data_IF_957607799977
#
_entry.id   IF_957607799977
#
_cell.length_a   1.000
_cell.length_b   1.000
_cell.length_c   1.000
_cell.angle_alpha   90.00
_cell.angle_beta   90.00
_cell.angle_gamma   90.00
#
_symmetry.space_group_name_H-M   'P 1'
#
loop_
_entity.id
_entity.type
_entity.pdbx_description
1 polymer ?
#
# COMPACT_ATOMS: atom_id res chain seq x y z
N UNK A 1 -0.28 13.64 12.07
CA UNK A 1 -0.43 14.77 12.15
C UNK A 1 -2.08 15.11 11.39
N UNK A 2 -2.56 15.94 11.12
CA UNK A 2 -3.91 16.37 10.71
C UNK A 2 -3.81 17.15 9.75
N UNK A 3 -3.55 17.08 8.64
CA UNK A 3 -3.63 17.78 7.56
C UNK A 3 -5.00 17.95 7.39
N UNK A 4 -5.38 20.21 7.72
CA UNK A 4 -6.39 20.54 7.60
C UNK A 4 -6.80 21.55 6.52
N UNK A 5 -7.64 21.49 6.25
CA UNK A 5 -8.56 22.78 4.47
C UNK A 5 -8.58 23.75 5.39
N UNK A 6 -8.62 24.67 4.07
CA UNK A 6 -8.48 26.37 4.36
C UNK A 6 -10.02 27.16 5.42
N UNK A 7 -9.23 27.30 6.56
CA UNK A 7 -10.31 27.75 7.45
C UNK A 7 -10.18 27.03 8.92
N UNK A 8 -9.44 25.70 8.48
CA UNK A 8 -9.17 24.67 9.87
C UNK A 8 -10.76 23.93 11.16
N UNK A 9 -11.54 23.82 9.78
CA UNK A 9 -13.14 23.26 10.67
C UNK A 9 -12.93 22.19 9.97
N UNK A 10 -11.94 21.45 8.66
CA UNK A 10 -12.20 20.26 8.02
C UNK A 10 -10.93 19.23 7.82
N UNK A 11 -10.62 18.07 8.82
CA UNK A 11 -9.71 17.18 8.40
C UNK A 11 -9.70 16.42 7.21
N UNK A 12 -8.39 17.26 5.97
CA UNK A 12 -8.55 16.36 4.99
C UNK A 12 -7.31 15.47 4.37
N UNK A 13 -6.60 15.31 5.63
CA UNK A 13 -5.73 14.15 5.19
C UNK A 13 -5.06 14.14 5.98
N UNK A 14 -3.58 13.31 6.67
CA UNK A 14 -3.20 12.43 7.28
C UNK A 14 -1.40 12.52 7.25
N UNK A 15 -0.55 12.73 8.11
CA UNK A 15 0.88 12.32 7.66
C UNK A 15 1.17 11.72 9.21
N UNK A 16 2.17 10.95 9.02
CA UNK A 16 2.88 10.17 9.53
C UNK A 16 3.95 10.74 10.57
N UNK A 17 4.58 10.08 11.60
CA UNK A 17 5.87 10.40 12.27
C UNK A 17 7.13 10.42 11.32
N UNK A 18 7.14 9.31 10.50
CA UNK A 18 8.38 9.64 9.37
C UNK A 18 7.84 9.91 7.82
N UNK A 19 7.06 11.13 8.30
CA UNK A 19 6.76 11.79 6.90
C UNK A 19 6.00 11.86 6.03
N UNK A 20 5.84 10.35 5.81
CA UNK A 20 4.57 10.08 4.74
C UNK A 20 3.05 11.10 5.27
N UNK A 21 2.33 11.05 3.79
CA UNK A 21 1.25 11.74 4.41
C UNK A 21 0.52 11.01 3.08
N UNK A 22 -1.41 10.61 3.57
CA UNK A 22 -2.18 10.90 2.69
C UNK A 22 -3.20 11.35 2.72
N UNK A 23 -4.18 12.05 1.56
CA UNK A 23 -5.78 12.73 1.36
C UNK A 23 -6.53 11.61 2.42
N UNK A 24 -7.30 11.60 2.91
CA UNK A 24 -8.83 11.11 3.16
C UNK A 24 -9.59 11.32 2.28
N UNK A 25 -10.12 10.03 1.81
CA UNK A 25 -11.40 10.08 0.73
C UNK A 25 -12.76 11.08 1.25
N UNK A 26 -12.83 11.15 2.15
CA UNK A 26 -13.91 12.03 2.89
C UNK A 26 -12.97 13.15 3.91
N UNK A 27 -13.87 14.63 3.52
CA UNK A 27 -13.32 15.47 4.93
C UNK A 27 -13.99 14.97 6.01
N UNK A 28 -13.50 15.40 6.70
CA UNK A 28 -13.91 15.33 7.93
C UNK A 28 -14.35 16.31 9.20
N UNK A 29 -15.33 17.16 9.29
CA UNK A 29 -15.82 18.05 9.78
C UNK A 29 -15.31 17.94 11.75
N UNK A 30 -14.63 19.06 12.12
CA UNK A 30 -14.33 19.56 13.32
C UNK A 30 -15.28 20.44 14.10
N UNK A 31 -16.74 19.52 14.46
CA UNK A 31 -17.98 19.74 15.00
C UNK A 31 -17.69 19.41 16.48
N UNK A 32 -18.46 19.78 17.32
CA UNK A 32 -18.85 19.22 18.91
C UNK A 32 -17.60 19.08 19.14
N UNK A 33 -17.64 17.97 20.40
CA UNK A 33 -16.67 17.42 21.32
C UNK A 33 -15.82 16.76 20.68
N UNK A 34 -14.58 16.57 21.14
CA UNK A 34 -13.49 16.36 20.79
C UNK A 34 -13.44 14.94 20.37
N UNK A 35 -14.06 13.90 21.24
CA UNK A 35 -13.94 12.54 20.95
C UNK A 35 -15.12 12.38 19.91
N UNK A 36 -15.89 13.21 19.42
CA UNK A 36 -17.14 13.10 18.49
C UNK A 36 -16.41 12.93 17.16
N UNK A 37 -15.55 14.26 16.75
CA UNK A 37 -14.98 14.06 15.40
C UNK A 37 -13.27 13.66 15.20
N UNK A 38 -12.92 13.37 16.51
CA UNK A 38 -11.76 12.37 16.41
C UNK A 38 -11.97 10.83 15.96
N UNK A 39 -13.04 10.73 16.43
CA UNK A 39 -13.76 9.28 16.29
C UNK A 39 -13.82 8.89 15.12
N UNK A 40 -15.04 10.04 14.42
CA UNK A 40 -15.09 10.00 12.52
C UNK A 40 -13.36 9.94 11.96
N UNK A 41 -12.52 10.81 12.39
CA UNK A 41 -11.15 11.07 12.00
C UNK A 41 -10.62 10.02 11.56
N UNK A 42 -10.28 8.95 12.70
CA UNK A 42 -9.93 7.56 12.64
C UNK A 42 -10.98 6.56 11.68
N UNK A 43 -12.13 6.52 11.62
CA UNK A 43 -13.09 6.10 10.75
C UNK A 43 -12.56 5.90 9.42
N UNK A 44 -12.24 7.47 8.82
CA UNK A 44 -12.48 8.03 7.40
C UNK A 44 -10.27 7.35 7.18
N UNK A 45 -9.67 7.07 8.49
CA UNK A 45 -8.67 7.25 8.04
C UNK A 45 -8.83 5.63 7.62
N UNK A 46 -9.57 4.20 8.41
CA UNK A 46 -9.41 3.51 8.42
C UNK A 46 -10.29 3.06 6.90
N UNK A 47 -10.83 3.67 6.20
CA UNK A 47 -11.93 3.25 4.61
C UNK A 47 -10.75 4.13 4.04
N UNK A 48 -10.23 5.34 4.24
CA UNK A 48 -9.63 5.15 2.82
C UNK A 48 -7.79 5.15 2.74
N UNK A 49 -7.49 4.68 4.00
CA UNK A 49 -6.03 3.37 4.12
C UNK A 49 -6.65 1.99 3.15
N UNK A 50 -7.54 1.75 3.72
CA UNK A 50 -8.29 0.35 2.94
C UNK A 50 -8.79 0.59 1.62
N UNK A 51 -9.12 1.37 0.81
CA UNK A 51 -9.08 2.15 -0.12
C UNK A 51 -7.46 2.17 -1.08
N UNK A 52 -7.06 2.95 -0.92
CA UNK A 52 -5.27 3.38 -0.80
C UNK A 52 -4.68 1.59 -1.07
N UNK A 53 -4.69 0.37 -0.44
CA UNK A 53 -4.24 -0.55 -0.14
C UNK A 53 -4.78 -1.26 -0.97
N UNK A 54 -6.14 -1.30 -1.46
CA UNK A 54 -6.59 -2.18 -2.51
C UNK A 54 -6.57 -1.59 -3.99
N UNK A 55 -6.17 -0.83 -4.01
CA UNK A 55 -5.68 0.07 -5.29
C UNK A 55 -4.29 -0.15 -5.70
N UNK A 56 -3.17 -0.17 -4.60
CA UNK A 56 -1.71 -0.36 -4.18
C UNK A 56 -1.87 -1.87 -5.01
N UNK A 57 -2.74 -2.55 -4.48
CA UNK A 57 -2.61 -4.28 -4.82
C UNK A 57 -2.61 -4.11 -5.93
N UNK A 58 -4.00 -3.80 -6.64
CA UNK A 58 -4.55 -4.02 -7.62
C UNK A 58 -3.35 -3.54 -8.70
N UNK A 59 -2.45 -1.92 -8.62
CA UNK A 59 -1.61 -1.59 -9.72
C UNK A 59 -0.09 -2.66 -9.89
N UNK A 60 -0.44 -3.25 -8.42
CA UNK A 60 1.44 -3.90 -8.54
C UNK A 60 1.22 -4.99 -9.90
N UNK A 61 0.27 -5.26 -10.33
CA UNK A 61 0.34 -6.48 -11.13
C UNK A 61 0.41 -5.98 -12.74
N UNK A 62 0.28 -4.72 -12.97
CA UNK A 62 0.36 -3.58 -14.66
C UNK A 62 1.68 -2.96 -14.46
N UNK A 63 1.98 -3.21 -13.24
CA UNK A 63 3.10 -1.83 -12.85
C UNK A 63 4.55 -2.61 -12.62
N UNK A 64 6.19 -1.85 -13.10
CA UNK A 64 6.98 -2.53 -12.59
C UNK A 64 7.62 -1.93 -10.99
N UNK A 65 7.99 -3.31 -10.43
CA UNK A 65 8.24 -3.20 -9.02
C UNK A 65 8.94 -2.02 -8.23
N UNK A 66 9.90 -1.37 -9.12
CA UNK A 66 10.31 0.08 -8.94
C UNK A 66 9.93 1.13 -8.91
N UNK A 67 9.04 1.26 -10.20
CA UNK A 67 8.43 2.06 -10.56
C UNK A 67 6.79 2.38 -9.18
N UNK A 68 6.84 1.21 -9.14
CA UNK A 68 5.30 0.91 -8.14
C UNK A 68 5.87 1.20 -6.51
N UNK A 69 6.80 1.05 -6.34
CA UNK A 69 7.46 1.37 -5.25
C UNK A 69 7.76 2.87 -4.78
N UNK A 70 8.26 3.67 -5.68
CA UNK A 70 8.78 4.83 -5.78
C UNK A 70 7.63 6.09 -6.20
N UNK A 71 6.03 5.20 -6.40
CA UNK A 71 5.08 5.79 -6.55
C UNK A 71 4.39 6.68 -5.18
N UNK A 72 4.57 7.96 -5.55
CA UNK A 72 4.05 8.84 -4.37
C UNK A 72 2.94 8.06 -3.37
N UNK A 73 2.00 7.79 -4.66
CA UNK A 73 0.60 7.65 -3.98
C UNK A 73 0.92 6.04 -3.20
N UNK A 74 2.19 5.13 -3.12
CA UNK A 74 1.92 4.30 -2.61
C UNK A 74 2.80 4.32 -1.25
N UNK A 75 2.01 4.73 -0.38
CA UNK A 75 2.19 4.49 1.08
C UNK A 75 3.38 3.19 1.30
N UNK A 76 4.12 3.55 2.20
CA UNK A 76 5.31 2.16 2.62
C UNK A 76 5.02 1.22 3.47
N UNK A 77 4.17 1.28 4.24
CA UNK A 77 3.26 0.65 4.79
C UNK A 77 2.54 -0.50 3.54
N UNK A 78 1.79 0.37 2.81
CA UNK A 78 0.91 -0.19 1.90
C UNK A 78 1.29 -1.12 0.46
N UNK A 79 3.20 -0.62 0.59
CA UNK A 79 3.93 -1.20 -0.50
C UNK A 79 4.67 -2.36 -0.04
N UNK A 80 4.72 -2.74 1.29
CA UNK A 80 4.87 -3.80 2.27
C UNK A 80 4.22 -4.79 2.40
N UNK A 81 2.72 -3.88 2.81
CA UNK A 81 1.23 -5.23 2.61
C UNK A 81 1.31 -5.54 0.89
N UNK A 82 1.49 -5.03 -0.10
CA UNK A 82 1.08 -5.56 -0.70
C UNK A 82 2.18 -6.30 -1.75
N UNK A 83 3.67 -6.31 -1.33
CA UNK A 83 4.56 -6.94 -1.79
C UNK A 83 4.23 -8.54 -1.15
N UNK A 84 4.20 -8.87 0.17
CA UNK A 84 3.91 -9.88 0.74
C UNK A 84 2.93 -10.53 -0.23
N UNK A 85 1.17 -9.79 -0.06
CA UNK A 85 -0.12 -10.51 -0.87
C UNK A 85 0.84 -11.00 -2.34
N UNK A 86 1.04 -10.32 -2.63
CA UNK A 86 1.84 -10.96 -4.48
C UNK A 86 3.22 -12.39 -4.25
N UNK A 87 4.08 -11.32 -3.20
CA UNK A 87 4.88 -12.36 -3.21
C UNK A 87 4.04 -13.98 -2.63
N UNK A 88 3.27 -14.12 -1.64
CA UNK A 88 2.51 -15.27 -1.37
C UNK A 88 1.75 -16.05 -2.26
N UNK A 89 1.29 -15.44 -3.50
CA UNK A 89 0.52 -15.87 -4.59
C UNK A 89 1.20 -16.16 -5.75
N UNK A 90 2.82 -15.77 -5.70
CA UNK A 90 3.56 -15.99 -6.79
C UNK A 90 4.26 -17.74 -6.05
N UNK A 91 4.36 -17.60 -5.16
CA UNK A 91 4.99 -18.65 -4.55
C UNK A 91 3.89 -19.91 -4.42
N UNK A 92 2.41 -19.54 -3.79
CA UNK A 92 1.45 -20.49 -4.65
C UNK A 92 1.24 -21.25 -5.89
N UNK A 93 1.35 -20.27 -6.69
CA UNK A 93 1.56 -20.51 -8.27
C UNK A 93 2.60 -21.35 -9.08
N UNK A 94 3.85 -20.60 -8.20
CA UNK A 94 5.23 -21.52 -8.55
C UNK A 94 4.56 -22.94 -8.05
N UNK A 95 4.40 -23.91 -6.58
CA UNK A 95 4.17 -24.83 -6.42
C UNK A 95 2.59 -25.61 -7.04
N UNK A 96 1.94 -24.65 -7.59
CA UNK A 96 0.98 -25.10 -8.53
C UNK A 96 1.48 -25.66 -10.16
N UNK A 97 2.32 -24.89 -10.39
CA UNK A 97 3.11 -25.34 -11.44
C UNK A 97 3.68 -26.43 -11.44
N UNK A 98 4.51 -26.54 -10.35
CA UNK A 98 5.24 -27.78 -10.09
C UNK A 98 4.36 -29.23 -10.20
N UNK A 99 3.99 -29.09 -8.86
CA UNK A 99 2.35 -29.96 -9.31
C UNK A 99 2.28 -30.25 -10.68
N UNK A 100 1.92 -29.42 -11.65
CA UNK A 100 1.26 -29.61 -12.89
C UNK A 100 2.91 -30.41 -13.78
N UNK A 101 3.65 -30.84 -13.62
CA UNK A 101 4.76 -30.86 -13.95
C UNK A 101 6.24 -29.58 -14.82
N UNK A 102 6.40 -28.34 -14.48
CA UNK A 102 6.68 -27.60 -14.34
C UNK A 102 7.95 -27.49 -13.21
N UNK A 103 8.50 -28.94 -13.18
CA UNK A 103 9.74 -28.85 -12.04
C UNK A 103 10.73 -27.86 -11.87
N UNK A 104 10.65 -26.71 -12.89
CA UNK A 104 11.62 -25.54 -12.70
C UNK A 104 10.91 -24.53 -12.35
N UNK A 105 9.48 -24.63 -12.04
CA UNK A 105 9.30 -23.02 -11.62
C UNK A 105 9.53 -22.66 -10.42
N UNK A 106 9.85 -23.70 -9.11
CA UNK A 106 10.62 -22.48 -8.12
C UNK A 106 11.61 -22.25 -8.36
N UNK A 107 12.74 -22.81 -9.14
CA UNK A 107 13.81 -22.16 -9.85
C UNK A 107 13.76 -20.86 -10.16
N UNK A 108 12.98 -20.35 -11.81
CA UNK A 108 12.32 -19.48 -12.38
C UNK A 108 11.98 -18.47 -11.42
N UNK A 109 11.23 -18.63 -10.23
CA UNK A 109 10.65 -17.63 -9.09
C UNK A 109 12.00 -17.23 -8.29
N UNK A 110 12.89 -17.88 -8.06
CA UNK A 110 13.87 -17.41 -7.56
C UNK A 110 14.86 -16.48 -8.08
N UNK A 111 15.29 -16.98 -9.40
CA UNK A 111 15.71 -15.74 -10.27
C UNK A 111 15.26 -14.71 -10.41
N UNK A 112 13.67 -15.14 -10.52
CA UNK A 112 13.13 -13.36 -10.43
C UNK A 112 13.08 -12.58 -9.41
N UNK A 113 13.27 -13.58 -8.16
CA UNK A 113 13.24 -12.68 -6.71
C UNK A 113 14.51 -11.93 -6.32
N UNK A 114 15.08 -13.02 -6.92
CA UNK A 114 16.88 -12.35 -6.77
C UNK A 114 17.28 -11.48 -7.89
N UNK A 115 16.70 -10.99 -9.12
CA UNK A 115 16.77 -9.87 -9.76
C UNK A 115 15.75 -8.66 -9.19
N UNK A 116 14.49 -8.79 -9.19
CA UNK A 116 13.85 -7.67 -8.35
C UNK A 116 14.49 -7.42 -7.07
N UNK A 117 15.03 -8.21 -6.04
CA UNK A 117 16.06 -7.39 -4.80
C UNK A 117 17.31 -6.78 -5.53
N UNK A 118 18.14 -7.44 -6.42
CA UNK A 118 19.20 -6.22 -7.15
C UNK A 118 18.65 -5.17 -7.52
N UNK A 119 17.37 -5.08 -8.59
CA UNK A 119 16.86 -4.13 -9.05
C UNK A 119 16.66 -3.08 -7.24
N UNK A 120 16.07 -3.68 -6.85
CA UNK A 120 15.91 -2.50 -5.37
C UNK A 120 16.93 -2.05 -4.53
N UNK A 121 18.20 -2.59 -4.62
CA UNK A 121 19.25 -2.04 -4.19
C UNK A 121 19.89 -1.33 -5.13
N UNK A 122 19.80 -1.25 -6.20
CA UNK A 122 20.12 -0.17 -6.96
C UNK A 122 19.11 1.07 -7.78
N UNK A 123 18.24 0.79 -6.68
CA UNK A 123 17.25 2.06 -6.80
C UNK A 123 18.20 3.26 -6.25
#
# INVERSE_FOLDING_TARGET
>A
RLGLARGNKRVIGLESSEGESFELCSAVGIDGPVECWMTKVEEEMRESLRSITKEAVYRYASERRTDWIADIKCLGMNTIAGSQIWWTWEVEDAFRRVSNGEKGALRQLEAKLNRQLTDMVGM
#
